data_IF_272333141222
#
_entry.id   IF_272333141222
#
_cell.length_a   1.000
_cell.length_b   1.000
_cell.length_c   1.000
_cell.angle_alpha   90.00
_cell.angle_beta   90.00
_cell.angle_gamma   90.00
#
_symmetry.space_group_name_H-M   'P 1'
#
loop_
_entity.id
_entity.type
_entity.pdbx_description
1 polymer ?
#
# COMPACT_ATOMS: atom_id res chain seq x y z
N UNK A 1 -1.43 -14.11 12.67
CA UNK A 1 -2.28 -13.24 12.55
C UNK A 1 -1.55 -11.70 12.04
N UNK A 2 -2.14 -10.39 11.27
CA UNK A 2 -2.39 -9.46 10.76
C UNK A 2 -1.72 -8.48 11.29
N UNK A 3 -0.44 -8.34 10.89
CA UNK A 3 -0.11 -6.69 11.53
C UNK A 3 -0.35 -5.54 11.11
N UNK A 4 -1.60 -4.65 11.69
CA UNK A 4 -1.78 -3.89 11.55
C UNK A 4 -1.09 -3.05 11.84
N UNK A 5 -1.10 -1.68 10.69
CA UNK A 5 -0.20 -0.17 11.21
C UNK A 5 -1.14 0.78 10.75
N UNK A 6 -0.85 1.95 11.01
CA UNK A 6 -1.35 3.15 10.69
C UNK A 6 -1.31 3.38 9.09
N UNK A 7 -1.87 4.09 8.75
CA UNK A 7 -1.24 4.80 7.00
C UNK A 7 -0.12 5.76 7.44
N UNK A 8 0.20 6.83 8.09
CA UNK A 8 1.16 7.32 8.55
C UNK A 8 2.13 6.07 9.16
N UNK A 9 2.44 5.25 9.50
CA UNK A 9 3.36 4.60 9.73
C UNK A 9 4.14 3.65 8.64
N UNK A 10 2.17 3.41 7.34
CA UNK A 10 3.00 2.63 6.55
C UNK A 10 3.47 3.42 5.34
N UNK A 11 3.65 5.04 5.40
CA UNK A 11 3.96 5.91 4.59
C UNK A 11 5.70 5.69 5.07
N UNK A 12 5.43 5.97 6.62
CA UNK A 12 7.52 6.13 6.69
C UNK A 12 8.09 4.46 6.55
N UNK A 13 7.51 3.36 6.28
CA UNK A 13 8.46 2.05 6.43
C UNK A 13 8.58 1.94 5.16
N UNK A 14 7.51 2.02 4.21
CA UNK A 14 7.49 2.02 2.51
C UNK A 14 8.12 3.08 1.91
N UNK A 15 8.44 4.46 1.92
CA UNK A 15 8.80 5.16 1.46
C UNK A 15 8.00 6.16 0.68
N UNK A 16 6.77 5.81 0.66
CA UNK A 16 5.82 6.24 0.08
C UNK A 16 5.14 7.33 0.32
N UNK A 17 4.37 8.25 -0.34
CA UNK A 17 3.52 9.94 0.28
C UNK A 17 2.16 9.18 0.76
N UNK A 18 1.96 9.47 1.99
CA UNK A 18 0.77 9.51 2.64
C UNK A 18 -0.65 9.42 1.60
N UNK A 19 -0.31 10.56 0.89
CA UNK A 19 -1.58 10.32 0.09
C UNK A 19 -1.91 9.23 -0.63
N UNK A 20 -1.15 8.33 -1.35
CA UNK A 20 -0.87 7.94 -1.95
C UNK A 20 -1.60 6.31 -1.55
N UNK A 21 -0.57 6.76 -0.09
CA UNK A 21 -1.00 5.00 0.19
C UNK A 21 -3.19 5.59 0.65
N UNK A 22 -3.20 6.55 1.30
CA UNK A 22 -4.91 6.78 1.29
C UNK A 22 -5.47 6.68 -0.03
N UNK A 23 -5.04 7.00 -1.21
CA UNK A 23 -6.18 6.64 -2.28
C UNK A 23 -5.71 5.37 -2.45
N UNK A 24 -4.96 4.69 -2.27
CA UNK A 24 -4.96 2.92 -2.21
C UNK A 24 -6.05 2.72 -1.32
N UNK A 25 -6.07 3.00 0.08
CA UNK A 25 -6.84 2.40 0.58
C UNK A 25 -8.66 2.97 0.37
N UNK A 26 -8.58 4.13 -0.51
CA UNK A 26 -9.88 4.58 -0.68
C UNK A 26 -10.39 3.84 -2.08
N UNK A 27 -9.70 3.79 -2.87
CA UNK A 27 -9.83 2.91 -3.91
C UNK A 27 -10.18 1.46 -3.49
N UNK A 28 -9.63 0.49 -2.45
CA UNK A 28 -10.13 -0.42 -2.33
C UNK A 28 -8.84 -1.33 -2.91
N UNK A 29 -7.88 -0.41 -3.33
CA UNK A 29 -6.46 -1.30 -3.89
C UNK A 29 -5.91 -2.45 -2.72
N UNK A 30 -5.40 -1.72 -1.58
CA UNK A 30 -5.24 -2.55 -0.44
C UNK A 30 -6.44 -2.82 0.87
N UNK A 31 -6.50 -3.65 1.36
CA UNK A 31 -7.33 -3.85 3.06
C UNK A 31 -6.83 -2.68 3.90
N UNK A 32 -8.07 -2.42 4.45
CA UNK A 32 -8.29 -1.37 5.81
C UNK A 32 -8.91 -1.65 6.17
N UNK A 33 -8.87 -1.63 7.86
CA UNK A 33 -9.37 -1.75 9.11
C UNK A 33 -9.90 -0.46 9.61
N UNK A 34 -10.92 -0.15 10.27
CA UNK A 34 -10.97 0.74 11.23
C UNK A 34 -10.72 0.79 12.23
N UNK A 35 -10.39 1.57 13.57
CA UNK A 35 -10.28 1.02 15.08
C UNK A 35 -11.36 1.79 15.68
N UNK A 36 -11.86 1.61 16.69
CA UNK A 36 -12.79 2.05 17.78
C UNK A 36 -12.90 3.76 17.58
N UNK A 37 -11.74 4.68 17.35
CA UNK A 37 -11.70 5.82 17.32
C UNK A 37 -11.12 6.52 16.24
N UNK A 38 -11.81 5.25 15.15
CA UNK A 38 -11.66 5.72 13.47
C UNK A 38 -10.71 5.96 12.97
N UNK A 39 -9.34 5.59 13.55
CA UNK A 39 -8.33 5.66 12.53
C UNK A 39 -8.13 4.58 11.95
N UNK A 40 -7.74 4.47 10.54
CA UNK A 40 -7.67 3.90 9.78
C UNK A 40 -6.64 3.39 9.63
N UNK A 41 -6.60 1.80 9.70
CA UNK A 41 -5.23 0.87 9.66
C UNK A 41 -5.19 0.01 8.60
N UNK A 42 -3.87 -0.28 7.88
CA UNK A 42 -3.89 -1.99 6.90
C UNK A 42 -2.94 -2.79 7.35
N UNK A 43 -3.10 -3.66 6.75
CA UNK A 43 -2.30 -4.84 7.28
C UNK A 43 -0.98 -4.62 6.45
N UNK A 44 -0.19 -5.19 6.93
CA UNK A 44 1.05 -5.04 6.47
C UNK A 44 1.75 -6.20 5.35
N UNK A 45 0.70 -7.82 5.09
CA UNK A 45 0.76 -8.22 4.28
C UNK A 45 0.81 -7.93 3.19
N UNK A 46 -0.61 -7.76 3.02
CA UNK A 46 -1.55 -7.01 1.96
C UNK A 46 -1.00 -5.67 1.34
N UNK A 47 -0.38 -4.64 2.47
CA UNK A 47 0.58 -3.62 1.41
C UNK A 47 1.87 -4.17 1.03
N UNK A 48 2.19 -4.94 1.34
CA UNK A 48 3.62 -5.87 0.91
C UNK A 48 3.43 -6.14 -0.38
N UNK A 49 2.46 -6.90 -0.32
CA UNK A 49 1.58 -8.00 -2.00
C UNK A 49 1.30 -6.80 -3.03
N UNK A 50 0.90 -5.77 -2.23
CA UNK A 50 0.45 -4.43 -3.00
C UNK A 50 1.65 -3.97 -3.99
N UNK A 51 2.58 -3.65 -2.98
CA UNK A 51 3.59 -2.76 -3.47
C UNK A 51 4.82 -3.69 -4.49
N UNK A 52 4.78 -5.39 -4.45
CA UNK A 52 5.65 -5.72 -4.77
C UNK A 52 4.63 -5.76 -6.24
N UNK A 53 3.61 -6.18 -6.61
CA UNK A 53 2.54 -6.53 -7.50
C UNK A 53 3.08 -5.18 -8.64
N UNK A 54 2.92 -3.32 -8.07
CA UNK A 54 3.05 -2.34 -8.95
C UNK A 54 4.62 -2.11 -8.95
N UNK A 55 5.69 -2.76 -8.63
CA UNK A 55 6.95 -2.90 -8.70
C UNK A 55 6.90 -3.92 -9.84
N UNK A 56 6.43 -5.18 -9.56
CA UNK A 56 6.61 -5.90 -10.88
C UNK A 56 5.77 -4.75 -12.00
N UNK A 57 4.64 -4.76 -12.37
CA UNK A 57 3.80 -3.78 -13.39
C UNK A 57 5.02 -3.07 -13.98
N UNK A 58 5.65 -2.29 -12.92
CA UNK A 58 6.80 -1.28 -13.02
C UNK A 58 8.18 -1.49 -13.82
N UNK A 59 8.29 -2.72 -13.47
CA UNK A 59 9.18 -3.40 -14.54
C UNK A 59 9.19 -4.00 -16.01
N UNK A 60 7.85 -4.50 -15.83
CA UNK A 60 7.80 -5.11 -16.90
C UNK A 60 7.30 -3.63 -18.01
N UNK A 61 6.77 -2.68 -17.75
CA UNK A 61 6.29 -1.23 -18.64
C UNK A 61 7.58 -1.06 -19.18
N UNK A 62 9.15 -0.81 -18.63
CA UNK A 62 10.37 -0.12 -18.95
C UNK A 62 10.53 -1.60 -19.61
N UNK A 63 10.52 -2.34 -19.66
CA UNK A 63 11.04 -3.71 -20.49
C UNK A 63 10.60 -3.65 -21.69
N UNK A 64 9.59 -3.28 -21.91
CA UNK A 64 8.28 -3.53 -22.92
C UNK A 64 8.52 -2.30 -23.76
N UNK A 65 8.97 -0.95 -23.02
CA UNK A 65 9.44 0.56 -23.57
C UNK A 65 11.04 0.45 -24.27
N UNK A 66 12.19 -1.03 -23.73
CA UNK A 66 13.02 -0.67 -24.10
C UNK A 66 13.02 -1.84 -25.49
N UNK A 67 11.92 -2.51 -25.52
CA UNK A 67 11.75 -3.40 -26.86
C UNK A 67 11.51 -2.34 -27.96
#
# INVERSE_FOLDING_TARGET
>A
MPELISIEEAARITGFPYEEIEDWVKSRKITSFHTRTGTRMVDTENLRDFIAHIEHLGIQKLYLQLV
#
